data_IF_255310206685
#
_entry.id   IF_255310206685
#
_cell.length_a   1.000
_cell.length_b   1.000
_cell.length_c   1.000
_cell.angle_alpha   90.00
_cell.angle_beta   90.00
_cell.angle_gamma   90.00
#
_symmetry.space_group_name_H-M   'P 1'
#
loop_
_entity.id
_entity.type
_entity.pdbx_description
1 polymer ?
#
# COMPACT_ATOMS: atom_id res chain seq x y z
N UNK A 1 -9.75 -14.43 17.86
CA UNK A 1 -9.52 -15.37 16.45
C UNK A 1 -8.98 -14.66 15.50
N UNK A 2 -8.46 -15.29 14.68
CA UNK A 2 -7.06 -15.26 13.92
C UNK A 2 -7.70 -14.19 12.33
N UNK A 3 -7.06 -13.29 12.32
CA UNK A 3 -7.20 -12.36 11.21
C UNK A 3 -6.17 -13.36 10.28
N UNK A 4 -7.28 -13.06 8.52
CA UNK A 4 -6.46 -13.74 7.82
C UNK A 4 -5.17 -12.60 7.12
N UNK A 5 -4.39 -13.17 6.90
CA UNK A 5 -3.12 -12.10 6.12
C UNK A 5 -3.42 -11.62 4.88
N UNK A 6 -3.33 -10.89 4.61
CA UNK A 6 -3.64 -10.27 3.35
C UNK A 6 -2.44 -9.50 2.55
N UNK A 7 -1.93 -10.24 1.86
CA UNK A 7 -1.14 -9.63 0.93
C UNK A 7 -1.18 -9.63 -0.39
N UNK A 8 -1.37 -7.85 -1.02
CA UNK A 8 -1.19 -7.26 -2.23
C UNK A 8 0.05 -6.87 -2.52
N UNK A 9 -0.19 -7.01 -3.84
CA UNK A 9 1.46 -7.22 -4.89
C UNK A 9 0.95 -5.94 -5.64
N UNK A 10 1.94 -4.47 -6.07
CA UNK A 10 1.82 -3.58 -6.73
C UNK A 10 3.11 -3.67 -8.18
N UNK A 11 2.96 -3.02 -9.45
CA UNK A 11 4.17 -2.87 -9.75
C UNK A 11 4.45 -1.92 -9.59
N UNK A 12 5.76 -1.65 -9.90
CA UNK A 12 6.48 -0.42 -9.84
C UNK A 12 6.70 -0.20 -11.35
N UNK A 13 6.49 0.26 -11.80
CA UNK A 13 5.99 0.57 -13.11
C UNK A 13 7.28 1.84 -13.53
N UNK A 14 8.11 2.67 -12.73
CA UNK A 14 8.74 3.60 -12.80
C UNK A 14 10.51 2.81 -13.42
N UNK A 15 10.43 1.68 -12.80
CA UNK A 15 11.59 1.06 -13.20
C UNK A 15 11.28 -0.91 -13.35
N UNK A 16 10.83 -1.00 -14.51
CA UNK A 16 10.77 -2.97 -14.10
C UNK A 16 11.76 -3.60 -13.64
N UNK A 17 13.00 -3.20 -13.62
CA UNK A 17 13.67 -4.22 -12.66
C UNK A 17 13.61 -4.50 -11.06
N UNK A 18 13.22 -3.15 -10.51
CA UNK A 18 12.93 -2.97 -9.44
C UNK A 18 11.90 -4.43 -8.82
N UNK A 19 11.67 -4.58 -7.45
CA UNK A 19 11.02 -5.67 -6.75
C UNK A 19 9.66 -4.70 -7.15
N UNK A 20 8.33 -5.79 -6.84
CA UNK A 20 7.80 -5.01 -6.45
C UNK A 20 6.60 -4.91 -5.36
N UNK A 21 5.70 -3.80 -5.21
CA UNK A 21 5.71 -3.05 -3.73
C UNK A 21 4.62 -4.13 -3.22
N UNK A 22 5.14 -4.24 -2.03
CA UNK A 22 3.65 -5.75 -0.90
C UNK A 22 3.01 -4.87 -0.05
N UNK A 23 1.47 -4.95 -0.12
CA UNK A 23 0.90 -4.37 0.74
C UNK A 23 0.28 -5.56 1.50
N UNK A 24 0.87 -5.12 2.83
CA UNK A 24 0.55 -6.49 3.84
C UNK A 24 -0.84 -6.05 4.87
N UNK A 25 -1.85 -6.93 5.39
CA UNK A 25 -2.32 -6.46 6.36
C UNK A 25 -1.47 -6.56 8.06
N UNK A 26 -2.05 -5.42 8.45
CA UNK A 26 -0.66 -5.22 10.15
C UNK A 26 -1.38 -6.32 10.94
N UNK A 27 -0.36 -7.08 11.66
CA UNK A 27 -0.88 -8.04 12.35
C UNK A 27 -1.74 -7.81 13.72
N UNK A 28 -2.18 -6.52 13.71
CA UNK A 28 -2.64 -6.54 15.15
C UNK A 28 -3.54 -5.26 14.61
N UNK A 29 -3.15 -4.11 13.57
CA UNK A 29 -4.74 -3.08 13.68
C UNK A 29 -5.08 -3.36 12.51
N UNK A 30 -6.93 -3.32 12.39
CA UNK A 30 -7.26 -3.43 11.07
C UNK A 30 -7.48 -2.67 10.34
N UNK A 31 -6.99 -1.52 10.78
CA UNK A 31 -6.82 0.17 10.01
C UNK A 31 -5.65 0.64 9.71
N UNK A 32 -4.59 -0.54 10.00
CA UNK A 32 -3.09 -0.01 8.93
C UNK A 32 -2.87 -1.05 8.13
N UNK A 33 -1.96 -0.60 7.33
CA UNK A 33 -1.36 -1.40 6.53
C UNK A 33 -0.02 -1.18 6.90
N UNK A 34 0.41 -2.38 5.99
CA UNK A 34 2.46 -2.25 6.18
C UNK A 34 2.47 -2.57 4.62
N UNK A 35 3.44 -1.25 4.17
CA UNK A 35 4.02 -1.26 2.59
C UNK A 35 5.50 -2.21 2.84
N UNK A 36 5.67 -2.96 2.10
CA UNK A 36 7.21 -3.14 2.10
C UNK A 36 7.90 -2.82 0.61
N UNK A 37 8.87 -1.60 0.63
CA UNK A 37 9.57 -1.63 -0.77
C UNK A 37 10.63 -1.99 -0.24
N UNK A 38 11.88 -2.38 -1.23
CA UNK A 38 12.92 -3.02 -1.39
C UNK A 38 13.46 -3.41 0.10
N UNK A 39 12.75 -4.24 0.69
CA UNK A 39 13.00 -4.85 1.78
C UNK A 39 12.36 -4.26 3.04
N UNK A 40 12.22 -3.03 2.79
CA UNK A 40 11.87 -1.69 3.88
C UNK A 40 10.37 -1.89 4.08
N UNK A 41 10.03 -1.53 5.52
CA UNK A 41 8.58 -1.90 5.79
C UNK A 41 8.47 -0.52 6.42
N UNK A 42 7.03 0.03 6.01
CA UNK A 42 6.01 1.26 6.55
C UNK A 42 4.98 0.77 7.12
N UNK A 43 4.60 1.01 8.20
CA UNK A 43 3.46 0.96 8.47
C UNK A 43 2.56 2.22 8.65
N UNK A 44 1.21 2.28 8.06
CA UNK A 44 0.85 3.32 7.90
C UNK A 44 -1.05 3.29 8.09
N UNK A 45 -1.35 4.59 8.03
CA UNK A 45 -2.97 4.39 8.15
C UNK A 45 -3.49 3.84 6.90
N UNK A 46 -4.36 2.96 6.95
CA UNK A 46 -4.96 2.49 5.62
C UNK A 46 -6.15 3.41 5.23
N UNK A 47 -6.95 3.82 6.15
CA UNK A 47 -7.95 5.35 5.75
C UNK A 47 -7.32 7.05 5.04
N UNK A 48 -5.93 6.27 5.55
CA UNK A 48 -5.20 8.00 5.17
C UNK A 48 -4.76 7.38 3.66
N UNK A 49 -3.79 6.50 3.35
CA UNK A 49 -3.46 5.88 2.31
C UNK A 49 -4.93 6.05 1.25
N UNK A 50 -5.44 5.61 1.65
CA UNK A 50 -6.81 5.26 0.35
C UNK A 50 -7.21 6.90 -0.23
N UNK A 51 -7.20 7.45 1.07
CA UNK A 51 -7.41 9.19 0.80
C UNK A 51 -6.55 9.70 -0.08
N UNK A 52 -5.31 9.48 0.09
CA UNK A 52 -4.11 10.39 -0.45
C UNK A 52 -3.94 9.88 -1.81
N UNK A 53 -4.59 8.65 -2.31
CA UNK A 53 -4.51 7.87 -3.59
C UNK A 53 -5.53 8.42 -4.17
N UNK A 54 -6.89 8.56 -3.90
CA UNK A 54 -8.08 8.79 -4.19
C UNK A 54 -7.67 10.09 -4.88
N UNK A 55 -6.99 11.11 -3.81
CA UNK A 55 -7.43 12.30 -4.07
C UNK A 55 -6.06 12.90 -5.35
N UNK A 56 -5.29 12.24 -5.05
CA UNK A 56 -4.01 11.83 -6.75
C UNK A 56 -4.69 11.50 -7.71
N UNK A 57 -5.48 10.59 -7.62
CA UNK A 57 -5.64 10.47 -8.71
C UNK A 57 -6.91 11.32 -9.27
N UNK A 58 -8.20 11.87 -8.18
CA UNK A 58 -9.14 13.16 -8.78
C UNK A 58 -8.27 14.19 -9.73
N UNK A 59 -6.74 14.28 -9.08
CA UNK A 59 -6.41 15.39 -9.01
C UNK A 59 -5.62 15.26 -10.72
N UNK A 60 -5.46 14.33 -11.16
CA UNK A 60 -4.45 13.91 -12.53
C UNK A 60 -6.14 13.95 -13.65
N UNK A 61 -7.41 14.03 -13.14
CA UNK A 61 -8.19 14.14 -13.89
C UNK A 61 -8.42 15.23 -14.41
N UNK A 62 -8.81 16.41 -13.79
CA UNK A 62 -9.38 17.47 -14.52
C UNK A 62 -8.04 18.38 -15.39
N UNK A 63 -7.46 18.19 -15.55
CA UNK A 63 -6.55 18.64 -16.35
C UNK A 63 -7.05 18.40 -17.57
#
# INVERSE_FOLDING_TARGET
MSRIKVTCQINDYSDPAQPSIKIHAHWKYSDMVVIEIDGKEYIVSGKELKTAIDNAMNTGDWI
#
